data_IF_773791528684
#
_entry.id   IF_773791528684
#
_cell.length_a   1.000
_cell.length_b   1.000
_cell.length_c   1.000
_cell.angle_alpha   90.00
_cell.angle_beta   90.00
_cell.angle_gamma   90.00
#
_symmetry.space_group_name_H-M   'P 1'
#
loop_
_entity.id
_entity.type
_entity.pdbx_description
1 polymer ?
#
# COMPACT_ATOMS: atom_id res chain seq x y z
N UNK A 1 -18.51 -37.16 22.86
CA UNK A 1 -19.81 -36.40 23.09
C UNK A 1 -19.79 -34.99 23.72
N UNK A 2 -19.44 -33.89 23.05
CA UNK A 2 -19.58 -32.41 23.61
C UNK A 2 -19.38 -31.72 22.53
N UNK A 3 -20.50 -30.72 21.92
CA UNK A 3 -20.52 -30.14 20.89
C UNK A 3 -19.86 -28.35 21.11
N UNK A 4 -19.53 -27.63 20.35
CA UNK A 4 -19.95 -26.38 20.00
C UNK A 4 -18.95 -25.52 19.90
N UNK A 5 -18.68 -24.55 19.66
CA UNK A 5 -18.92 -23.66 18.28
C UNK A 5 -17.82 -22.99 17.89
N UNK A 6 -17.52 -23.17 16.58
CA UNK A 6 -17.41 -22.10 15.73
C UNK A 6 -17.56 -20.77 15.51
N UNK A 7 -17.42 -19.73 16.34
CA UNK A 7 -17.93 -18.34 15.72
C UNK A 7 -17.14 -17.36 14.44
N UNK A 8 -18.28 -18.51 13.22
CA UNK A 8 -17.64 -17.78 12.37
C UNK A 8 -18.37 -16.26 12.19
N UNK A 9 -17.11 -14.92 12.47
CA UNK A 9 -17.80 -13.81 11.92
C UNK A 9 -17.31 -13.52 10.59
N UNK A 10 -18.87 -13.37 9.77
CA UNK A 10 -18.18 -13.21 8.48
C UNK A 10 -18.45 -11.89 8.18
N UNK A 11 -17.35 -10.88 7.89
CA UNK A 11 -17.06 -9.63 7.55
C UNK A 11 -18.11 -9.67 6.24
N UNK A 12 -19.38 -9.12 6.68
CA UNK A 12 -20.55 -9.27 5.77
C UNK A 12 -19.97 -8.10 4.54
N UNK A 13 -19.65 -8.61 3.22
CA UNK A 13 -19.60 -7.55 1.93
C UNK A 13 -20.25 -6.55 1.84
N UNK A 14 -20.96 -5.62 1.99
CA UNK A 14 -21.68 -4.34 1.50
C UNK A 14 -21.54 -3.75 0.56
N UNK A 15 -21.54 -4.45 -0.31
CA UNK A 15 -20.62 -3.27 -1.94
C UNK A 15 -22.00 -2.46 -2.11
N UNK A 16 -22.35 -1.43 -0.86
CA UNK A 16 -22.89 -0.15 -1.79
C UNK A 16 -22.49 0.12 -3.17
N UNK A 17 -23.41 0.51 -3.89
CA UNK A 17 -23.31 0.56 -5.16
C UNK A 17 -23.97 2.18 -5.00
N UNK A 18 -23.48 3.17 -4.66
CA UNK A 18 -23.62 4.90 -4.56
C UNK A 18 -23.52 5.35 -5.95
N UNK A 19 -24.68 6.02 -6.56
CA UNK A 19 -24.80 6.61 -7.18
C UNK A 19 -23.99 8.16 -7.67
N UNK A 20 -23.28 8.08 -8.33
CA UNK A 20 -22.35 9.31 -8.74
C UNK A 20 -23.19 10.49 -8.58
N UNK A 21 -23.48 11.70 -7.54
CA UNK A 21 -23.55 12.77 -7.24
C UNK A 21 -22.44 13.47 -6.81
N UNK A 22 -21.72 14.01 -7.52
CA UNK A 22 -21.00 14.80 -7.43
C UNK A 22 -21.66 15.94 -5.82
N UNK A 23 -20.27 16.68 -4.99
CA UNK A 23 -20.47 17.75 -4.81
C UNK A 23 -21.33 17.76 -2.98
N UNK A 24 -20.54 16.79 -2.38
CA UNK A 24 -20.58 16.84 -1.17
C UNK A 24 -19.98 15.46 -0.17
N UNK A 25 -18.74 15.17 -0.88
CA UNK A 25 -17.53 14.25 -0.08
C UNK A 25 -17.34 14.69 1.19
N UNK A 26 -17.59 14.52 2.29
CA UNK A 26 -17.18 15.14 2.91
C UNK A 26 -15.91 15.55 3.42
N UNK A 27 -15.63 16.67 4.03
CA UNK A 27 -14.01 16.29 4.16
C UNK A 27 -13.12 15.54 4.56
N UNK A 28 -12.59 14.67 3.95
CA UNK A 28 -11.37 13.79 4.56
C UNK A 28 -10.94 13.84 5.73
N UNK A 29 -11.01 13.42 7.44
CA UNK A 29 -10.09 13.93 7.80
C UNK A 29 -8.58 13.83 7.94
N UNK A 30 -7.63 14.53 8.43
CA UNK A 30 -6.48 14.86 7.79
C UNK A 30 -5.81 13.69 8.37
N UNK A 31 -6.23 13.07 9.89
CA UNK A 31 -5.71 12.39 10.15
C UNK A 31 -6.03 11.48 9.36
N UNK A 32 -7.06 10.85 8.80
CA UNK A 32 -7.08 9.79 8.03
C UNK A 32 -6.51 9.58 6.80
N UNK A 33 -6.13 10.83 6.20
CA UNK A 33 -5.12 11.33 5.11
C UNK A 33 -3.92 10.51 5.23
N UNK A 34 -3.58 11.15 6.58
CA UNK A 34 -1.65 10.81 6.65
C UNK A 34 -2.08 9.81 6.80
N UNK A 35 -2.63 8.67 7.61
CA UNK A 35 -2.96 7.37 8.15
C UNK A 35 -2.89 6.61 6.66
N UNK A 36 -3.68 6.89 5.61
CA UNK A 36 -3.53 5.80 4.30
C UNK A 36 -2.21 6.30 4.01
N UNK A 37 -2.08 7.56 3.69
CA UNK A 37 -0.59 8.14 3.38
C UNK A 37 0.82 7.21 3.93
N UNK A 38 0.39 7.09 5.34
CA UNK A 38 1.84 5.97 6.18
C UNK A 38 1.72 4.57 5.69
N UNK A 39 0.26 4.11 5.41
CA UNK A 39 0.25 2.64 5.44
C UNK A 39 0.66 2.63 3.34
N UNK A 40 0.56 3.72 2.69
CA UNK A 40 1.39 3.01 1.31
C UNK A 40 2.70 3.44 1.40
N UNK A 41 3.10 4.25 2.19
CA UNK A 41 4.68 4.63 2.67
C UNK A 41 5.31 3.09 3.26
N UNK A 42 4.59 2.68 3.50
CA UNK A 42 4.81 1.43 4.81
C UNK A 42 4.80 0.20 3.85
N UNK A 43 4.07 -0.07 2.58
CA UNK A 43 3.92 -0.87 1.55
C UNK A 43 4.76 -0.33 0.66
N UNK A 44 5.85 0.62 0.34
CA UNK A 44 6.46 0.34 -0.74
C UNK A 44 8.26 0.27 0.25
N UNK A 45 8.40 0.62 1.50
CA UNK A 45 8.93 -0.12 2.18
C UNK A 45 9.41 -1.81 2.15
N UNK A 46 7.82 -2.38 2.54
CA UNK A 46 7.76 -3.70 2.22
C UNK A 46 8.32 -4.41 1.17
N UNK A 47 7.70 -4.08 0.10
CA UNK A 47 7.91 -4.30 -1.16
C UNK A 47 9.81 -4.04 -1.75
N UNK A 48 10.24 -3.19 -1.28
CA UNK A 48 11.23 -2.72 -1.29
C UNK A 48 12.61 -4.15 -0.68
N UNK A 49 11.81 -3.70 0.74
CA UNK A 49 12.79 -5.67 1.55
C UNK A 49 12.31 -6.50 0.72
N UNK A 50 11.26 -6.69 0.53
CA UNK A 50 11.17 -8.06 -0.56
C UNK A 50 11.88 -8.12 -1.67
N UNK A 51 11.96 -6.80 -2.22
CA UNK A 51 13.02 -6.82 -3.76
C UNK A 51 14.48 -7.43 -3.02
N UNK A 52 14.43 -6.45 -2.43
CA UNK A 52 16.07 -7.28 -1.43
C UNK A 52 16.34 -8.40 -1.10
N UNK A 53 15.14 -9.01 -0.52
CA UNK A 53 14.99 -10.62 0.17
C UNK A 53 15.27 -11.14 -1.20
N UNK A 54 14.39 -11.31 -1.97
CA UNK A 54 14.83 -11.94 -3.71
C UNK A 54 15.73 -12.20 -3.97
N UNK A 55 16.42 -10.57 -4.24
CA UNK A 55 18.17 -10.73 -4.72
C UNK A 55 18.95 -11.53 -4.56
N UNK A 56 18.59 -11.46 -2.60
CA UNK A 56 20.10 -11.44 -1.95
C UNK A 56 20.27 -13.56 -1.74
N UNK A 57 19.14 -13.94 -1.88
CA UNK A 57 18.37 -15.53 -1.83
C UNK A 57 18.24 -16.40 -3.06
N UNK A 58 17.58 -15.90 -3.92
CA UNK A 58 16.89 -16.74 -4.97
C UNK A 58 17.96 -16.28 -5.77
N UNK A 59 18.11 -14.83 -6.09
CA UNK A 59 18.69 -13.97 -6.94
C UNK A 59 17.15 -13.84 -8.61
N UNK A 60 16.38 -14.15 -8.58
CA UNK A 60 15.59 -13.83 -9.77
C UNK A 60 15.34 -12.40 -9.82
N UNK A 61 15.92 -11.78 -10.72
CA UNK A 61 15.66 -10.46 -11.49
C UNK A 61 14.50 -9.67 -11.54
N UNK A 62 13.75 -10.86 -12.51
CA UNK A 62 12.42 -10.51 -12.82
C UNK A 62 11.29 -10.20 -11.71
N UNK A 63 11.68 -10.90 -10.80
CA UNK A 63 10.67 -11.04 -9.58
C UNK A 63 11.10 -9.74 -8.51
N UNK A 64 12.26 -9.34 -8.44
CA UNK A 64 13.30 -8.12 -7.98
C UNK A 64 12.53 -6.84 -8.79
N UNK A 65 12.46 -6.66 -10.40
CA UNK A 65 12.20 -5.95 -11.02
C UNK A 65 10.23 -5.81 -10.73
N UNK A 66 9.43 -6.68 -10.48
CA UNK A 66 8.08 -6.81 -10.30
C UNK A 66 8.18 -6.21 -8.60
N UNK A 67 8.68 -6.51 -7.65
CA UNK A 67 8.85 -5.91 -6.03
C UNK A 67 9.07 -4.19 -6.54
N UNK A 68 10.06 -3.96 -6.91
CA UNK A 68 10.57 -2.22 -7.35
C UNK A 68 9.25 -2.00 -7.79
N UNK A 69 8.64 -2.46 -8.57
CA UNK A 69 7.43 -1.60 -9.34
C UNK A 69 6.20 -1.57 -8.12
N UNK A 70 5.61 -2.27 -7.60
CA UNK A 70 5.05 -2.62 -6.69
C UNK A 70 5.59 -1.26 -5.77
N UNK A 71 7.07 -1.18 -5.31
CA UNK A 71 7.30 -0.44 -4.37
C UNK A 71 7.18 1.63 -5.13
N UNK A 72 7.65 1.28 -6.25
CA UNK A 72 7.46 2.59 -6.59
C UNK A 72 6.00 2.78 -6.93
N UNK A 73 4.70 2.65 -7.27
CA UNK A 73 3.72 2.63 -7.58
C UNK A 73 2.90 2.80 -5.44
N UNK A 74 3.38 2.29 -4.76
CA UNK A 74 3.33 2.27 -3.31
C UNK A 74 3.60 3.37 -2.98
N UNK A 75 4.81 3.91 -2.91
CA UNK A 75 5.58 5.70 -3.02
C UNK A 75 4.95 6.43 -3.95
N UNK A 76 4.09 6.22 -5.04
CA UNK A 76 3.28 7.32 -6.18
C UNK A 76 1.88 7.81 -4.86
N UNK A 77 1.45 6.39 -4.60
CA UNK A 77 0.09 6.70 -4.11
C UNK A 77 0.43 7.47 -2.62
N UNK A 78 1.26 6.70 -1.89
CA UNK A 78 1.59 7.74 -0.66
C UNK A 78 1.81 9.03 -1.03
N UNK A 79 2.35 9.97 -1.84
CA UNK A 79 2.54 11.12 -2.23
C UNK A 79 1.31 11.70 -2.73
N UNK A 80 0.56 10.84 -3.24
CA UNK A 80 -0.84 11.47 -4.05
C UNK A 80 -1.90 11.61 -2.67
N UNK A 81 -1.57 10.78 -1.98
CA UNK A 81 -3.10 10.97 -0.82
C UNK A 81 -2.33 12.30 0.05
N UNK A 82 -1.19 12.01 0.41
CA UNK A 82 -0.22 13.09 1.19
C UNK A 82 -0.67 14.63 0.61
N UNK A 83 -0.74 14.18 -0.82
CA UNK A 83 -1.00 15.73 -1.30
C UNK A 83 -2.61 16.11 -1.04
N UNK A 84 -3.22 15.37 -0.49
CA UNK A 84 -4.71 15.77 0.08
C UNK A 84 -4.47 16.63 1.30
N UNK A 85 -3.94 16.81 2.03
CA UNK A 85 -4.01 17.29 3.05
C UNK A 85 -2.87 18.55 3.17
N UNK A 86 -1.19 18.45 2.27
CA UNK A 86 -0.05 19.02 2.51
C UNK A 86 0.02 19.10 1.03
N UNK A 87 1.31 20.07 1.36
CA UNK A 87 1.78 20.75 -0.29
C UNK A 87 2.75 19.79 -1.28
N UNK A 88 2.93 20.14 -2.70
CA UNK A 88 3.59 18.67 -3.16
C UNK A 88 4.99 17.94 -3.22
N UNK A 89 5.54 19.42 -2.05
CA UNK A 89 6.91 18.68 -1.94
C UNK A 89 7.27 17.99 -0.49
N UNK A 90 6.52 18.60 0.13
CA UNK A 90 6.28 18.04 1.61
C UNK A 90 5.69 16.42 1.15
N UNK A 91 4.62 16.67 0.43
CA UNK A 91 4.08 15.10 0.33
C UNK A 91 4.80 14.31 -0.47
N UNK A 92 5.92 14.53 -1.13
CA UNK A 92 7.09 13.86 -2.45
C UNK A 92 8.05 13.34 -0.67
N UNK A 93 8.50 14.22 -0.14
CA UNK A 93 9.12 14.37 1.33
C UNK A 93 8.77 13.02 2.30
N UNK A 94 7.53 13.18 2.65
CA UNK A 94 6.94 12.57 3.29
C UNK A 94 6.97 10.77 2.61
N UNK A 95 6.38 10.54 1.45
CA UNK A 95 6.44 9.28 0.75
C UNK A 95 8.19 8.91 0.92
N UNK A 96 8.65 9.40 0.32
CA UNK A 96 10.47 9.41 0.66
C UNK A 96 10.61 8.72 1.55
N UNK A 97 10.27 9.38 2.44
CA UNK A 97 11.16 9.08 3.95
C UNK A 97 10.59 8.15 4.78
N UNK A 98 8.98 7.98 4.35
CA UNK A 98 7.85 6.77 5.00
C UNK A 98 8.62 5.45 4.33
N UNK A 99 9.01 5.43 2.84
CA UNK A 99 9.70 4.19 2.11
C UNK A 99 10.96 3.50 2.78
N UNK A 100 11.87 4.90 2.79
CA UNK A 100 12.80 4.31 3.53
C UNK A 100 12.53 3.95 4.77
N UNK A 101 12.09 4.50 5.72
CA UNK A 101 12.13 3.97 7.42
C UNK A 101 11.28 2.48 7.22
N UNK A 102 10.53 2.81 6.50
CA UNK A 102 9.44 1.45 6.49
C UNK A 102 10.75 0.20 6.03
N UNK A 103 11.35 0.34 4.90
CA UNK A 103 12.25 -0.74 4.32
C UNK A 103 13.58 -0.83 5.56
N UNK A 104 14.08 0.35 6.08
CA UNK A 104 15.03 -0.09 7.33
C UNK A 104 14.08 -1.00 8.17
N UNK A 105 12.69 -1.17 8.81
CA UNK A 105 12.12 -1.58 9.55
C UNK A 105 11.88 -2.88 9.52
N UNK A 106 11.91 -3.24 8.54
CA UNK A 106 11.45 -4.81 7.54
C UNK A 106 12.27 -5.66 7.55
N UNK A 107 13.61 -5.32 7.49
CA UNK A 107 14.43 -6.29 7.77
C UNK A 107 14.54 -8.09 7.53
N UNK A 108 13.40 -7.91 6.37
CA UNK A 108 13.24 -9.62 6.37
C UNK A 108 14.28 -10.16 5.96
N UNK A 109 14.68 -10.92 6.47
CA UNK A 109 15.20 -12.36 6.55
C UNK A 109 14.49 -13.69 5.98
N UNK A 110 14.91 -14.35 5.31
CA UNK A 110 13.89 -15.70 5.14
C UNK A 110 13.81 -16.64 5.98
N UNK A 111 13.43 -16.27 7.44
CA UNK A 111 13.36 -17.07 8.57
C UNK A 111 12.36 -18.12 8.16
N UNK A 112 12.41 -19.33 8.16
CA UNK A 112 11.38 -20.45 8.34
C UNK A 112 10.18 -20.28 9.09
N UNK A 113 10.18 -19.16 10.08
CA UNK A 113 8.76 -18.56 10.30
C UNK A 113 8.45 -17.33 9.81
N UNK A 114 7.23 -17.26 9.34
CA UNK A 114 6.94 -15.98 9.15
C UNK A 114 6.72 -14.97 9.93
N UNK A 115 7.48 -14.02 10.30
CA UNK A 115 7.08 -12.95 10.88
C UNK A 115 5.40 -12.37 10.33
N UNK A 116 4.51 -12.50 12.02
CA UNK A 116 3.33 -12.10 11.97
C UNK A 116 3.09 -10.52 11.57
N UNK A 117 3.71 -10.66 11.74
CA UNK A 117 3.73 -8.68 11.89
C UNK A 117 4.25 -8.53 10.46
N UNK A 118 5.00 -8.88 9.56
CA UNK A 118 5.27 -8.66 8.10
C UNK A 118 4.32 -9.37 7.24
N UNK A 119 3.10 -10.06 7.65
CA UNK A 119 1.93 -10.97 7.31
C UNK A 119 0.71 -10.24 7.00
N UNK A 120 1.03 -9.49 8.27
CA UNK A 120 -0.33 -8.77 8.74
C UNK A 120 -0.23 -7.39 7.53
N UNK A 121 1.00 -6.52 7.62
CA UNK A 121 1.66 -5.84 6.26
C UNK A 121 0.79 -5.66 4.99
N UNK A 122 1.16 -7.29 4.69
CA UNK A 122 1.35 -7.54 3.30
C UNK A 122 0.23 -8.02 2.93
N UNK A 123 -0.96 -8.07 4.09
CA UNK A 123 -2.49 -8.19 4.05
C UNK A 123 -3.14 -6.85 3.49
N UNK A 124 -2.59 -5.79 4.60
CA UNK A 124 -3.13 -4.29 4.50
C UNK A 124 -2.38 -4.43 2.72
N UNK A 125 -1.54 -4.06 2.44
CA UNK A 125 -0.94 -3.96 1.39
C UNK A 125 -1.46 -4.63 0.01
N UNK A 126 -2.12 -5.93 0.23
CA UNK A 126 -2.85 -6.28 -0.83
C UNK A 126 -4.28 -5.79 -0.86
N UNK A 127 -4.71 -5.68 0.03
CA UNK A 127 -5.88 -4.92 0.05
C UNK A 127 -6.14 -3.32 -0.52
N UNK A 128 -5.27 -2.91 -0.53
CA UNK A 128 -4.47 -1.43 -0.54
C UNK A 128 -4.71 -1.44 -2.39
N UNK A 129 -4.03 -2.42 -2.93
CA UNK A 129 -3.44 -2.80 -4.13
C UNK A 129 -4.18 -2.04 -5.36
N UNK A 130 -5.98 -2.31 -5.28
CA UNK A 130 -6.72 -2.18 -6.19
C UNK A 130 -7.11 -0.26 -6.76
N UNK A 131 -6.60 0.80 -4.90
CA UNK A 131 -6.58 2.01 -4.87
C UNK A 131 -5.28 1.97 -5.75
N UNK A 132 -3.78 1.80 -5.22
CA UNK A 132 -2.81 1.96 -5.83
C UNK A 132 -2.67 1.62 -7.81
N UNK A 133 -3.53 0.76 -8.30
CA UNK A 133 -3.44 0.75 -9.78
C UNK A 133 -3.96 1.50 -10.19
N UNK A 134 -5.22 2.31 -9.51
CA UNK A 134 -6.07 2.79 -10.15
C UNK A 134 -5.12 4.57 -10.31
N UNK A 135 -4.66 4.89 -8.88
CA UNK A 135 -3.65 5.77 -9.12
C UNK A 135 -2.62 5.98 -9.91
N UNK A 136 -1.89 4.58 -10.24
CA UNK A 136 -0.99 4.57 -10.90
C UNK A 136 -1.60 4.59 -12.53
N UNK A 137 -2.44 4.68 -12.50
CA UNK A 137 -3.31 4.36 -13.86
C UNK A 137 -3.49 5.80 -14.32
N UNK A 138 -3.94 6.70 -13.78
CA UNK A 138 -4.61 8.08 -13.58
C UNK A 138 -3.21 8.95 -13.58
N UNK A 139 -2.31 8.76 -12.88
CA UNK A 139 -0.35 8.86 -13.31
C UNK A 139 -0.27 8.60 -14.14
N UNK A 140 -0.10 7.73 -14.68
CA UNK A 140 -0.24 7.25 -16.47
C UNK A 140 -0.57 7.89 -17.36
N UNK A 141 -1.47 7.94 -17.40
CA UNK A 141 -2.48 8.58 -18.44
C UNK A 141 -2.26 10.33 -18.67
N UNK A 142 -2.08 11.01 -17.30
CA UNK A 142 -1.80 12.39 -17.10
C UNK A 142 -0.36 12.49 -18.09
N UNK A 143 0.66 11.24 -17.28
CA UNK A 143 2.32 11.34 -18.44
C UNK A 143 2.36 11.73 -19.83
N UNK A 144 1.47 10.83 -20.57
CA UNK A 144 1.34 10.42 -21.77
C UNK A 144 0.31 10.90 -22.36
N UNK A 145 -0.71 12.21 -22.03
CA UNK A 145 -1.76 12.88 -22.34
C UNK A 145 -2.97 12.15 -22.90
N UNK A 146 -3.07 10.65 -22.86
CA UNK A 146 -4.25 10.21 -22.56
C UNK A 146 -5.80 10.47 -21.65
N UNK A 147 -6.69 10.72 -22.04
CA UNK A 147 -7.72 11.39 -21.10
C UNK A 147 -8.72 10.09 -21.07
#
# INVERSE_FOLDING_TARGET
MRHNKLATTGISFLLLALPLNADDEPPIDKDDVYTLAQQFASCAGLYDALAQSVQDQIGNSAMVEQFKGMANGAQITAQYVAQQAIDTEKAKEFASNGRKTFSASWGLRVDPEPDKAAQQEMNICLELNPFQADVVERARKKAYGFN
#
